data_IF_262382160738
#
_entry.id   IF_262382160738
#
_cell.length_a   1.000
_cell.length_b   1.000
_cell.length_c   1.000
_cell.angle_alpha   90.00
_cell.angle_beta   90.00
_cell.angle_gamma   90.00
#
_symmetry.space_group_name_H-M   'P 1'
#
loop_
_entity.id
_entity.type
_entity.pdbx_description
1 polymer ?
#
# COMPACT_ATOMS: atom_id res chain seq x y z
N UNK A 1 -28.48 24.66 -13.26
CA UNK A 1 -29.07 24.00 -12.70
C UNK A 1 -28.97 22.70 -13.54
N UNK A 2 -28.45 21.53 -13.58
CA UNK A 2 -28.40 20.18 -14.23
C UNK A 2 -29.39 19.66 -13.88
N UNK A 3 -30.32 19.62 -15.30
CA UNK A 3 -31.55 18.71 -14.97
C UNK A 3 -30.87 17.19 -15.00
N UNK A 4 -32.26 16.23 -14.25
CA UNK A 4 -32.28 14.76 -14.39
C UNK A 4 -31.63 13.93 -15.95
N UNK A 5 -31.10 13.33 -15.84
CA UNK A 5 -30.23 12.88 -17.12
C UNK A 5 -29.32 13.41 -17.49
N UNK A 6 -28.20 14.32 -17.20
CA UNK A 6 -27.12 14.64 -17.30
C UNK A 6 -25.95 13.48 -17.02
N UNK A 7 -25.72 12.10 -18.04
CA UNK A 7 -24.82 11.47 -17.61
C UNK A 7 -23.04 12.29 -17.42
N UNK A 8 -22.56 12.20 -16.56
CA UNK A 8 -21.42 12.65 -16.26
C UNK A 8 -20.28 11.77 -17.34
N UNK A 9 -19.47 12.38 -18.27
CA UNK A 9 -18.35 12.15 -19.16
C UNK A 9 -16.77 12.60 -18.65
N UNK A 10 -16.22 11.71 -18.81
CA UNK A 10 -14.40 11.96 -18.88
C UNK A 10 -14.16 11.43 -19.71
N UNK A 11 -12.34 11.75 -20.41
CA UNK A 11 -11.73 10.85 -21.24
C UNK A 11 -11.27 9.38 -20.33
N UNK A 12 -10.80 9.62 -18.73
CA UNK A 12 -10.42 8.93 -18.26
C UNK A 12 -11.75 8.87 -16.12
N UNK A 13 -11.35 7.57 -16.19
CA UNK A 13 -12.18 7.29 -14.92
C UNK A 13 -11.37 6.87 -14.26
N UNK A 14 -10.67 7.64 -12.90
CA UNK A 14 -10.40 6.45 -12.32
C UNK A 14 -10.69 6.03 -11.20
N UNK A 15 -10.85 4.66 -10.37
CA UNK A 15 -11.64 4.33 -9.24
C UNK A 15 -10.79 4.21 -8.13
N UNK A 16 -9.99 4.99 -7.19
CA UNK A 16 -9.46 5.10 -5.81
C UNK A 16 -8.07 6.23 -5.76
N UNK A 17 -7.95 6.97 -4.85
CA UNK A 17 -7.56 8.33 -4.96
C UNK A 17 -6.10 7.78 -4.26
N UNK A 18 -5.14 6.31 -4.50
CA UNK A 18 -3.69 6.36 -3.70
C UNK A 18 -3.09 6.58 -4.43
N UNK A 19 -1.80 6.38 -4.38
CA UNK A 19 -0.17 6.50 -5.29
C UNK A 19 -0.77 6.23 -6.37
N UNK A 20 -1.16 5.33 -6.73
CA UNK A 20 -1.25 4.60 -8.41
C UNK A 20 -2.38 5.43 -8.62
N UNK A 21 -3.98 5.55 -8.38
CA UNK A 21 -4.50 6.41 -9.04
C UNK A 21 -4.35 7.82 -8.90
N UNK A 22 -3.67 8.84 -8.24
CA UNK A 22 -3.43 9.94 -8.11
C UNK A 22 -2.38 10.50 -9.27
N UNK A 23 -1.21 9.54 -9.04
CA UNK A 23 -0.11 9.55 -10.38
C UNK A 23 -0.74 9.20 -11.59
N UNK A 24 -1.92 8.42 -12.35
CA UNK A 24 -1.97 8.31 -12.90
C UNK A 24 -3.03 9.38 -13.53
N UNK A 25 -3.76 9.65 -12.54
CA UNK A 25 -4.97 11.26 -12.83
C UNK A 25 -4.00 12.63 -13.22
N UNK A 26 -2.65 12.54 -12.53
CA UNK A 26 -1.77 13.26 -12.88
C UNK A 26 -1.28 14.16 -14.37
N UNK A 27 -0.87 12.89 -14.26
CA UNK A 27 -0.07 12.27 -16.10
C UNK A 27 -1.47 12.63 -16.97
N UNK A 28 -2.31 11.75 -16.93
CA UNK A 28 -3.12 11.72 -17.54
C UNK A 28 -4.12 13.77 -17.70
N UNK A 29 -3.99 14.59 -16.45
CA UNK A 29 -4.42 15.41 -16.74
C UNK A 29 -3.32 16.49 -17.57
N UNK A 30 -2.11 15.92 -17.27
CA UNK A 30 -0.74 16.74 -17.99
C UNK A 30 -1.03 16.66 -19.08
N UNK A 31 -1.35 15.37 -20.04
CA UNK A 31 -1.26 15.01 -21.14
C UNK A 31 -2.84 15.84 -22.05
N UNK A 32 -3.90 17.07 -20.99
CA UNK A 32 -4.75 17.43 -21.70
C UNK A 32 -6.61 16.73 -21.41
N UNK A 33 -6.00 15.49 -20.81
CA UNK A 33 -7.19 14.75 -20.56
C UNK A 33 -8.56 14.92 -19.49
N UNK A 34 -9.73 15.53 -19.85
CA UNK A 34 -10.56 14.80 -18.52
C UNK A 34 -10.47 13.89 -17.59
N UNK A 35 -10.41 13.69 -16.11
CA UNK A 35 -10.37 12.83 -15.33
C UNK A 35 -10.99 13.30 -14.56
N UNK A 36 -11.90 11.87 -14.12
CA UNK A 36 -12.89 11.59 -12.91
C UNK A 36 -12.18 10.97 -12.09
N UNK A 37 -11.56 11.41 -10.70
CA UNK A 37 -11.38 10.39 -9.89
C UNK A 37 -12.02 10.20 -8.46
N UNK A 38 -12.39 8.83 -8.38
CA UNK A 38 -13.48 8.73 -7.53
C UNK A 38 -12.56 7.77 -6.21
N UNK A 39 -13.22 8.88 -5.01
CA UNK A 39 -13.15 8.10 -3.81
C UNK A 39 -13.97 8.28 -2.68
N UNK A 40 -13.98 6.81 -2.01
CA UNK A 40 -15.30 6.75 -0.69
C UNK A 40 -15.02 7.78 0.28
N UNK A 41 -13.73 8.25 0.53
CA UNK A 41 -13.49 9.33 1.40
C UNK A 41 -13.88 10.69 1.46
N UNK A 42 -14.42 11.12 2.03
CA UNK A 42 -14.72 12.66 2.17
C UNK A 42 -13.03 13.56 1.83
N UNK A 43 -12.08 13.31 2.41
CA UNK A 43 -11.10 13.79 2.29
C UNK A 43 -9.83 12.68 1.38
N UNK A 44 -9.78 12.69 0.16
CA UNK A 44 -8.70 12.47 -0.64
C UNK A 44 -7.70 11.29 0.17
N UNK A 45 -6.78 11.86 1.13
CA UNK A 45 -5.57 11.50 1.73
C UNK A 45 -5.77 10.86 3.06
N UNK A 46 -7.02 10.29 2.66
CA UNK A 46 -7.76 9.49 4.30
C UNK A 46 -8.17 7.95 3.71
N UNK A 47 -8.19 6.93 4.46
CA UNK A 47 -9.12 5.86 4.41
C UNK A 47 -7.98 4.92 2.74
N UNK A 48 -6.78 5.17 2.62
CA UNK A 48 -5.68 4.55 1.62
C UNK A 48 -4.74 3.96 2.22
N UNK A 49 -4.40 2.63 2.21
CA UNK A 49 -3.72 2.25 2.26
C UNK A 49 -1.62 2.85 1.94
N UNK A 50 -1.85 3.68 0.79
CA UNK A 50 -0.78 4.51 0.88
C UNK A 50 -0.28 5.42 1.62
N UNK A 51 -1.55 6.22 2.47
CA UNK A 51 -1.01 7.28 3.50
C UNK A 51 -0.68 6.55 4.88
N UNK A 52 -1.43 5.31 5.12
CA UNK A 52 -0.50 4.03 5.69
C UNK A 52 0.61 3.70 5.77
N UNK A 53 1.43 3.62 4.88
CA UNK A 53 2.55 2.87 4.27
C UNK A 53 3.73 3.56 5.43
N UNK A 54 4.38 3.05 5.88
CA UNK A 54 5.60 2.98 6.71
C UNK A 54 6.58 3.31 6.41
N UNK A 55 7.23 2.14 6.19
CA UNK A 55 8.78 1.45 6.12
C UNK A 55 10.01 2.23 5.07
N UNK A 56 9.15 2.05 3.77
CA UNK A 56 9.82 3.59 2.48
C UNK A 56 9.35 2.82 1.16
N UNK A 57 10.13 3.61 0.67
CA UNK A 57 10.00 2.90 -0.93
C UNK A 57 11.37 2.57 -1.42
N UNK A 58 11.36 1.47 -2.30
CA UNK A 58 12.52 1.34 -3.42
C UNK A 58 13.35 2.63 -3.71
N UNK A 59 14.21 2.76 -3.91
CA UNK A 59 15.03 3.66 -4.64
C UNK A 59 16.66 2.69 -5.69
N UNK A 60 17.39 3.83 -4.88
CA UNK A 60 18.49 3.11 -5.48
C UNK A 60 19.82 3.15 -4.02
N UNK A 61 20.30 1.84 -3.94
CA UNK A 61 21.73 1.59 -2.81
C UNK A 61 22.81 2.10 -3.21
N UNK A 62 23.65 1.76 -2.11
CA UNK A 62 25.25 1.69 -3.28
C UNK A 62 25.65 -0.10 -3.38
N UNK A 63 26.09 0.16 -4.44
CA UNK A 63 26.26 -0.94 -5.10
C UNK A 63 25.05 -1.35 -5.44
N UNK A 64 24.18 -0.92 -5.59
CA UNK A 64 22.80 -1.50 -6.49
C UNK A 64 22.67 -1.49 -7.49
N UNK A 65 22.49 -3.01 -8.35
CA UNK A 65 21.71 -2.92 -10.06
C UNK A 65 19.99 -3.18 -9.97
N UNK A 66 19.53 -3.09 -11.10
CA UNK A 66 18.61 -3.81 -11.38
C UNK A 66 18.20 -4.89 -11.39
N UNK A 67 19.69 -5.98 -11.60
CA UNK A 67 19.98 -7.18 -11.28
C UNK A 67 19.48 -7.78 -9.94
N UNK A 68 20.65 -7.32 -9.48
CA UNK A 68 20.04 -7.58 -7.56
C UNK A 68 18.69 -7.19 -7.83
N UNK A 69 17.89 -6.44 -7.42
CA UNK A 69 16.84 -5.98 -7.37
C UNK A 69 15.94 -7.05 -7.84
N UNK A 70 16.13 -7.08 -8.86
CA UNK A 70 15.22 -8.49 -9.83
C UNK A 70 15.41 -10.06 -8.86
N UNK A 71 17.06 -9.96 -8.57
CA UNK A 71 17.24 -11.28 -8.06
C UNK A 71 16.53 -11.50 -6.49
N UNK A 72 16.49 -10.28 -6.06
CA UNK A 72 15.81 -9.91 -4.54
C UNK A 72 14.32 -10.37 -4.47
N UNK A 73 13.44 -9.65 -5.77
CA UNK A 73 11.98 -9.80 -5.63
C UNK A 73 11.52 -11.22 -5.89
N UNK A 74 12.58 -12.18 -6.79
CA UNK A 74 11.94 -13.06 -7.59
C UNK A 74 12.04 -14.26 -6.44
N UNK A 75 13.64 -14.13 -5.47
CA UNK A 75 13.65 -14.94 -5.01
C UNK A 75 12.61 -14.47 -3.11
N UNK A 76 12.14 -13.46 -2.93
CA UNK A 76 11.02 -13.13 -2.13
C UNK A 76 10.15 -13.86 -2.33
N UNK A 77 9.08 -13.39 -3.47
CA UNK A 77 8.44 -13.96 -4.18
C UNK A 77 8.05 -15.57 -4.67
N UNK A 78 9.13 -16.55 -4.15
CA UNK A 78 9.07 -17.80 -4.60
C UNK A 78 9.34 -18.02 -5.98
N UNK A 79 10.12 -17.29 -6.94
CA UNK A 79 9.99 -17.26 -8.11
C UNK A 79 8.96 -17.29 -9.34
N UNK A 80 7.62 -17.25 -8.43
CA UNK A 80 6.18 -17.04 -9.29
C UNK A 80 5.95 -15.46 -9.59
N UNK A 81 6.94 -14.52 -9.58
CA UNK A 81 7.26 -13.08 -10.04
C UNK A 81 6.52 -13.26 -12.01
N UNK A 82 5.77 -12.00 -12.46
CA UNK A 82 6.09 -11.98 -13.71
C UNK A 82 7.18 -11.09 -14.06
N UNK A 83 8.03 -12.53 -14.66
CA UNK A 83 9.08 -10.98 -15.20
C UNK A 83 9.15 -10.04 -15.72
N UNK A 84 8.66 -9.91 -17.26
CA UNK A 84 8.42 -8.78 -17.72
C UNK A 84 8.03 -7.60 -16.66
N UNK A 85 7.04 -7.85 -15.90
CA UNK A 85 6.70 -6.86 -14.91
C UNK A 85 8.06 -6.43 -13.87
N UNK A 86 8.51 -7.22 -13.56
CA UNK A 86 9.27 -7.20 -12.78
C UNK A 86 10.84 -6.34 -13.21
N UNK A 87 10.95 -7.05 -14.50
CA UNK A 87 12.06 -6.09 -15.49
C UNK A 87 11.72 -4.75 -15.43
N UNK A 88 10.31 -4.35 -15.95
CA UNK A 88 9.97 -2.95 -16.06
C UNK A 88 10.04 -2.16 -14.33
N UNK A 89 9.67 -2.54 -13.71
CA UNK A 89 9.69 -2.24 -12.39
C UNK A 89 10.91 -1.99 -11.79
N UNK A 90 11.89 -2.70 -11.99
CA UNK A 90 13.41 -2.47 -11.85
C UNK A 90 13.89 -1.25 -12.56
N UNK A 91 13.85 -1.24 -13.62
CA UNK A 91 14.26 -0.44 -14.53
C UNK A 91 13.69 1.18 -14.11
N UNK A 92 12.24 1.19 -14.25
CA UNK A 92 11.33 2.35 -14.07
C UNK A 92 11.29 3.10 -12.53
N UNK A 93 11.21 1.87 -12.01
CA UNK A 93 11.76 2.13 -10.17
C UNK A 93 11.83 3.35 -9.74
N UNK A 94 13.32 3.20 -9.97
CA UNK A 94 14.12 4.06 -9.20
C UNK A 94 14.54 5.43 -10.00
N UNK A 95 13.76 5.70 -11.07
CA UNK A 95 14.03 6.16 -11.92
C UNK A 95 12.68 7.71 -11.80
N UNK A 96 11.33 6.47 -11.65
CA UNK A 96 10.29 6.98 -11.30
C UNK A 96 10.11 7.91 -9.98
N UNK A 97 10.69 7.55 -8.64
CA UNK A 97 11.26 7.79 -7.38
C UNK A 97 11.60 9.21 -7.36
N UNK A 98 12.95 9.13 -8.53
CA UNK A 98 13.38 10.32 -8.64
C UNK A 98 13.08 11.29 -8.87
N UNK A 99 12.39 11.35 -10.37
CA UNK A 99 11.60 12.31 -11.38
C UNK A 99 10.56 12.65 -10.78
N UNK A 100 9.27 11.92 -10.74
CA UNK A 100 7.96 12.25 -9.97
C UNK A 100 8.19 12.28 -8.32
N UNK A 101 8.68 11.28 -7.28
CA UNK A 101 8.73 11.89 -6.02
C UNK A 101 9.47 12.77 -5.44
N UNK A 102 10.60 12.57 -5.56
CA UNK A 102 11.15 13.40 -5.23
C UNK A 102 11.59 15.16 -5.96
N UNK A 103 12.02 14.80 -7.03
CA UNK A 103 12.28 16.38 -7.83
C UNK A 103 11.24 17.12 -8.49
N UNK A 104 10.01 16.26 -8.38
CA UNK A 104 8.13 17.15 -9.25
C UNK A 104 7.53 17.15 -7.72
N UNK A 105 7.09 16.40 -6.95
CA UNK A 105 6.15 16.25 -6.15
C UNK A 105 7.25 16.98 -4.76
N UNK A 106 8.39 16.99 -4.53
CA UNK A 106 9.30 17.55 -3.54
C UNK A 106 8.57 16.95 -2.27
N UNK A 107 8.40 15.56 -2.43
CA UNK A 107 8.44 14.53 -1.10
C UNK A 107 9.63 14.44 -0.53
N UNK A 108 9.44 15.03 1.06
CA UNK A 108 10.58 15.19 2.29
C UNK A 108 11.23 14.17 2.62
N UNK A 109 11.93 13.31 1.84
CA UNK A 109 12.66 11.98 2.14
C UNK A 109 13.79 12.14 2.91
N UNK A 110 14.36 11.60 4.46
CA UNK A 110 15.18 12.59 5.30
C UNK A 110 16.67 12.35 4.39
N UNK A 111 17.45 12.64 5.33
CA UNK A 111 18.78 13.44 5.04
C UNK A 111 19.75 12.63 6.17
N UNK A 112 20.80 12.34 5.47
CA UNK A 112 22.20 12.45 6.08
C UNK A 112 22.53 13.07 6.79
N UNK A 113 23.54 14.28 7.37
CA UNK A 113 24.34 14.99 7.85
C UNK A 113 25.21 15.45 6.52
N UNK A 114 25.14 14.78 6.08
CA UNK A 114 25.84 15.20 4.71
C UNK A 114 25.29 15.30 3.51
N UNK A 115 23.66 15.27 3.34
CA UNK A 115 22.25 15.88 2.53
C UNK A 115 22.56 15.12 1.78
N UNK A 116 22.86 13.52 1.40
CA UNK A 116 23.02 12.38 0.89
C UNK A 116 20.88 11.84 1.86
N UNK A 117 20.54 10.89 0.72
CA UNK A 117 19.30 10.40 0.83
C UNK A 117 19.15 9.53 2.40
N UNK A 118 18.86 9.13 3.18
CA UNK A 118 18.81 8.15 4.33
C UNK A 118 18.41 6.76 3.98
N UNK A 119 19.32 5.94 3.73
CA UNK A 119 18.58 4.40 3.19
C UNK A 119 18.53 3.46 4.22
N UNK A 120 17.38 2.80 4.25
CA UNK A 120 17.53 1.75 4.83
C UNK A 120 17.39 0.74 4.16
N UNK A 121 17.08 -0.69 5.17
CA UNK A 121 17.19 -2.11 4.51
C UNK A 121 15.40 -2.54 5.09
N UNK A 122 14.54 -3.66 4.34
CA UNK A 122 13.58 -3.65 5.07
C UNK A 122 14.14 -5.60 4.58
N UNK A 123 13.17 -7.05 4.96
CA UNK A 123 13.35 -8.33 4.82
C UNK A 123 13.52 -8.26 3.15
N UNK A 124 14.15 -9.39 3.40
CA UNK A 124 14.42 -10.10 1.94
C UNK A 124 15.37 -9.19 0.90
N UNK A 125 15.48 -7.81 1.09
CA UNK A 125 16.87 -7.25 0.51
C UNK A 125 18.39 -7.58 0.68
N UNK A 126 18.87 -7.99 -0.68
CA UNK A 126 20.59 -7.94 -0.06
C UNK A 126 21.19 -6.64 0.22
N UNK A 127 20.71 -5.56 -0.06
CA UNK A 127 21.58 -4.28 0.33
C UNK A 127 20.54 -3.17 0.55
N UNK A 128 21.04 -2.39 1.69
CA UNK A 128 19.95 -1.33 2.06
C UNK A 128 19.69 -0.36 0.75
N UNK A 129 18.54 -0.21 0.19
CA UNK A 129 17.98 0.75 -1.23
C UNK A 129 16.71 1.42 -0.40
N UNK A 130 16.55 1.48 0.50
CA UNK A 130 14.77 2.02 1.06
C UNK A 130 14.85 3.30 1.34
N UNK A 131 14.83 4.24 0.95
CA UNK A 131 14.19 5.77 1.48
C UNK A 131 12.79 5.86 2.21
N UNK A 132 12.83 7.00 2.84
CA UNK A 132 11.77 6.75 3.70
C UNK A 132 11.39 8.60 4.58
N UNK A 133 10.59 8.75 5.03
CA UNK A 133 10.22 9.70 5.99
C UNK A 133 10.13 9.08 7.32
N UNK A 134 10.90 9.23 8.45
CA UNK A 134 10.72 8.42 9.43
C UNK A 134 10.53 7.02 9.21
N UNK A 135 8.77 7.03 10.17
CA UNK A 135 7.94 5.97 10.02
C UNK A 135 6.72 6.06 9.65
N UNK A 136 6.58 7.51 8.87
CA UNK A 136 5.47 7.70 7.87
C UNK A 136 5.45 7.91 6.19
N UNK A 137 6.69 7.17 5.73
CA UNK A 137 6.59 7.72 4.40
C UNK A 137 5.62 7.50 3.00
N UNK A 138 4.97 6.69 3.58
CA UNK A 138 3.37 6.57 2.95
C UNK A 138 2.11 7.98 3.06
N UNK A 139 2.26 8.41 4.11
CA UNK A 139 1.34 9.83 4.30
C UNK A 139 2.59 11.08 3.78
N UNK A 140 3.75 11.21 4.13
CA UNK A 140 4.24 12.05 3.18
C UNK A 140 4.37 12.27 1.53
N UNK A 141 3.82 11.11 1.18
CA UNK A 141 3.84 10.61 -0.15
C UNK A 141 2.39 11.38 -0.75
N UNK A 142 1.38 10.40 0.00
CA UNK A 142 -0.23 10.86 -0.33
C UNK A 142 -0.48 12.68 0.01
N UNK A 143 0.44 13.10 0.58
CA UNK A 143 0.18 14.35 1.15
C UNK A 143 0.44 15.49 -0.05
N UNK A 144 1.66 15.44 -0.50
CA UNK A 144 2.36 15.96 -1.76
C UNK A 144 1.28 15.05 -2.88
N UNK A 145 0.75 13.87 -2.92
CA UNK A 145 0.69 13.82 -4.78
C UNK A 145 -0.95 14.73 -4.39
N UNK A 146 -1.87 13.87 -3.71
CA UNK A 146 -2.87 14.82 -3.53
C UNK A 146 -3.02 16.65 -3.29
N UNK A 147 -1.89 16.97 -3.00
CA UNK A 147 -1.80 18.48 -3.12
C UNK A 147 -1.09 19.27 -4.80
N UNK A 148 -0.61 17.88 -5.16
CA UNK A 148 -0.17 18.35 -6.95
C UNK A 148 -1.22 17.92 -7.74
N UNK A 149 -2.45 17.02 -7.64
CA UNK A 149 -3.31 16.91 -8.23
C UNK A 149 -4.41 18.02 -8.11
N UNK A 150 -4.12 18.73 -7.19
CA UNK A 150 -5.53 19.65 -7.03
C UNK A 150 -4.93 20.79 -7.87
N UNK A 151 -3.49 20.94 -8.47
CA UNK A 151 -3.22 22.14 -9.53
C UNK A 151 -3.76 22.06 -11.18
N UNK A 152 -4.20 20.54 -11.39
CA UNK A 152 -5.08 20.40 -12.61
C UNK A 152 -5.96 20.82 -12.46
N UNK A 153 -6.86 22.02 -13.48
CA UNK A 153 -8.46 22.62 -13.96
C UNK A 153 -8.99 21.25 -14.15
N UNK A 154 -8.56 19.97 -14.94
CA UNK A 154 -9.11 19.10 -15.73
C UNK A 154 -9.18 17.88 -15.05
N UNK A 155 -8.71 17.56 -13.30
CA UNK A 155 -8.82 16.51 -12.95
C UNK A 155 -9.79 16.96 -11.67
N UNK A 156 -11.16 16.42 -11.89
CA UNK A 156 -12.11 16.46 -10.66
C UNK A 156 -12.27 15.29 -9.69
N UNK A 157 -11.90 15.48 -8.74
CA UNK A 157 -11.93 14.38 -7.37
C UNK A 157 -13.04 14.48 -6.92
N UNK A 158 -13.79 13.37 -7.27
CA UNK A 158 -15.36 13.14 -6.60
C UNK A 158 -15.12 12.44 -5.36
N UNK A 159 -14.90 13.13 -3.96
CA UNK A 159 -15.21 12.30 -2.53
C UNK A 159 -16.24 12.02 -2.28
N UNK A 160 -16.19 11.26 -0.91
CA UNK A 160 -17.34 10.57 -0.44
C UNK A 160 -18.22 9.79 -2.05
N UNK A 161 -17.71 9.21 -2.57
CA UNK A 161 -18.24 8.41 -3.70
C UNK A 161 -17.89 7.20 -4.03
N UNK A 162 -18.59 6.30 -3.98
CA UNK A 162 -18.01 5.07 -4.23
C UNK A 162 -18.87 3.95 -4.87
N UNK A 163 -17.89 3.52 -5.85
CA UNK A 163 -18.22 2.87 -7.70
C UNK A 163 -19.07 1.68 -6.85
N UNK A 164 -19.96 1.59 -7.73
CA UNK A 164 -21.28 -0.03 -7.31
C UNK A 164 -20.78 -0.53 -8.78
N UNK A 165 -20.73 -0.76 -9.73
CA UNK A 165 -19.86 -1.68 -10.30
C UNK A 165 -20.02 -1.17 -12.18
N UNK A 166 -19.06 -1.67 -12.85
CA UNK A 166 -18.60 -1.27 -14.12
C UNK A 166 -19.54 -1.34 -15.15
N UNK A 167 -19.67 0.15 -16.02
CA UNK A 167 -20.77 -0.03 -16.76
C UNK A 167 -19.62 -1.14 -18.10
N UNK A 168 -20.96 -1.89 -18.25
CA UNK A 168 -19.88 -3.17 -20.16
C UNK A 168 -20.70 -2.92 -20.74
N UNK A 169 -20.43 -3.03 -22.11
CA UNK A 169 -21.28 -3.32 -23.61
C UNK A 169 -21.92 -4.83 -23.18
N UNK A 170 -21.84 -5.38 -22.69
CA UNK A 170 -22.20 -7.17 -22.79
C UNK A 170 -23.76 -7.19 -21.85
N UNK A 171 -23.80 -5.78 -20.91
CA UNK A 171 -24.67 -5.99 -19.95
C UNK A 171 -25.37 -4.79 -19.45
N UNK A 172 -25.00 -3.78 -20.32
CA UNK A 172 -25.91 -2.22 -20.59
C UNK A 172 -25.92 -1.51 -21.71
N UNK A 173 -25.32 -2.04 -23.09
CA UNK A 173 -25.94 -2.04 -23.95
C UNK A 173 -27.31 -2.07 -24.31
N UNK A 174 -27.83 -1.08 -25.18
CA UNK A 174 -29.04 -1.03 -25.80
C UNK A 174 -29.24 -1.73 -27.07
N UNK A 175 -27.86 -2.01 -28.24
CA UNK A 175 -27.91 -2.77 -29.27
C UNK A 175 -27.49 -4.05 -28.71
N UNK A 176 -28.34 -5.18 -29.46
CA UNK A 176 -28.45 -6.53 -28.85
C UNK A 176 -27.23 -6.57 -29.83
N UNK A 177 -26.75 -6.32 -30.97
CA UNK A 177 -25.84 -7.23 -31.35
C UNK A 177 -24.69 -6.90 -30.88
N UNK A 178 -24.77 -5.78 -29.84
CA UNK A 178 -22.97 -5.28 -28.75
C UNK A 178 -22.47 -6.89 -28.15
N UNK A 179 -23.62 -8.21 -27.92
CA UNK A 179 -22.91 -8.94 -27.37
C UNK A 179 -21.90 -9.86 -28.16
N UNK A 180 -21.86 -9.63 -29.43
CA UNK A 180 -20.73 -10.82 -30.06
C UNK A 180 -19.58 -9.50 -30.57
N UNK A 181 -19.48 -8.25 -29.36
CA UNK A 181 -18.18 -7.43 -29.70
C UNK A 181 -17.44 -7.69 -28.77
N UNK A 182 -15.99 -7.49 -28.57
CA UNK A 182 -15.21 -7.80 -27.25
C UNK A 182 -15.69 -6.88 -26.06
N UNK A 183 -15.81 -7.80 -25.07
CA UNK A 183 -15.66 -7.07 -24.09
C UNK A 183 -15.05 -5.44 -23.70
N UNK A 184 -15.73 -4.54 -23.63
CA UNK A 184 -15.48 -3.36 -22.41
C UNK A 184 -15.92 -2.66 -21.91
N UNK A 185 -15.01 -2.00 -21.11
CA UNK A 185 -15.57 -1.27 -20.25
C UNK A 185 -15.93 0.45 -20.62
N UNK A 186 -17.10 0.57 -20.00
CA UNK A 186 -17.58 2.77 -20.39
C UNK A 186 -17.91 3.23 -19.84
N UNK A 187 -17.40 3.20 -18.56
CA UNK A 187 -17.78 3.71 -17.05
C UNK A 187 -18.22 2.88 -15.89
N UNK A 188 -18.70 4.00 -15.00
CA UNK A 188 -19.46 3.23 -13.72
C UNK A 188 -20.41 3.70 -12.96
N UNK A 189 -21.25 2.93 -12.23
CA UNK A 189 -22.24 3.40 -11.96
C UNK A 189 -21.71 4.22 -10.34
N UNK A 190 -21.65 5.11 -10.24
CA UNK A 190 -21.04 5.75 -8.42
C UNK A 190 -22.51 6.09 -7.94
N UNK A 191 -22.28 5.81 -6.37
CA UNK A 191 -22.95 6.48 -5.47
C UNK A 191 -22.14 7.63 -5.12
N UNK A 192 -22.88 8.71 -4.56
CA UNK A 192 -22.50 9.98 -4.26
C UNK A 192 -23.39 10.33 -2.70
N UNK A 193 -22.53 10.21 -1.80
CA UNK A 193 -23.42 10.24 -0.27
C UNK A 193 -23.16 11.45 -0.04
N UNK A 194 -23.28 12.52 -0.39
CA UNK A 194 -23.95 13.80 0.09
C UNK A 194 -25.06 14.06 -0.75
N UNK A 195 -25.58 13.58 -2.30
CA UNK A 195 -26.48 13.63 -2.97
C UNK A 195 -27.90 12.85 -2.24
N UNK A 196 -27.44 11.31 -2.37
CA UNK A 196 -28.04 10.39 -1.93
C UNK A 196 -28.00 9.69 -3.17
N UNK A 197 -27.46 9.86 -4.14
CA UNK A 197 -27.85 9.49 -5.90
C UNK A 197 -26.62 8.72 -6.46
N UNK A 198 -27.23 8.00 -7.46
CA UNK A 198 -26.61 7.02 -8.13
C UNK A 198 -26.30 7.68 -9.64
N UNK A 199 -24.70 8.42 -9.56
CA UNK A 199 -24.46 8.74 -11.08
C UNK A 199 -23.70 7.76 -11.84
N UNK A 200 -24.46 7.85 -13.17
CA UNK A 200 -23.45 7.40 -14.42
C UNK A 200 -22.28 7.84 -14.39
N UNK A 201 -21.20 7.75 -14.47
CA UNK A 201 -20.14 8.13 -15.47
C UNK A 201 -19.69 7.35 -16.19
N UNK A 202 -19.68 7.57 -17.40
CA UNK A 202 -19.27 7.82 -18.73
C UNK A 202 -18.08 7.64 -18.90
N UNK A 203 -17.03 6.69 -19.84
CA UNK A 203 -16.10 7.01 -19.60
C UNK A 203 -14.98 6.61 -20.73
N UNK A 204 -13.90 6.87 -21.68
CA UNK A 204 -13.68 6.18 -22.34
C UNK A 204 -12.69 5.43 -22.12
N UNK A 205 -12.00 5.32 -21.28
CA UNK A 205 -10.86 4.46 -20.20
C UNK A 205 -11.49 4.58 -18.96
N UNK A 206 -11.27 2.97 -17.78
CA UNK A 206 -11.14 3.37 -16.78
C UNK A 206 -10.30 2.50 -16.33
N UNK A 207 -10.08 3.09 -15.22
CA UNK A 207 -8.68 2.49 -14.38
C UNK A 207 -9.15 2.21 -12.78
N UNK A 208 -9.17 0.63 -12.31
CA UNK A 208 -9.32 0.48 -11.17
C UNK A 208 -8.23 0.80 -10.76
N UNK A 209 -7.71 1.93 -9.31
CA UNK A 209 -6.95 2.11 -8.31
C UNK A 209 -7.36 1.76 -6.96
N UNK A 210 -8.31 0.40 -6.42
CA UNK A 210 -8.96 0.60 -5.76
C UNK A 210 -8.65 0.02 -4.19
N UNK A 211 -7.40 -0.30 -4.45
CA UNK A 211 -6.72 -1.15 -3.23
C UNK A 211 -6.94 -2.41 -3.17
N UNK A 212 -6.73 -2.98 -2.13
CA UNK A 212 -6.55 -4.36 -1.59
C UNK A 212 -8.31 -4.33 -0.97
N UNK A 213 -7.73 -6.14 -0.55
CA UNK A 213 -9.07 -6.93 0.01
C UNK A 213 -8.41 -6.96 1.94
N UNK A 214 -7.44 -6.47 2.58
CA UNK A 214 -7.48 -6.88 3.42
C UNK A 214 -8.17 -6.76 4.55
N UNK A 215 -9.38 -6.12 4.43
CA UNK A 215 -10.73 -6.31 5.86
C UNK A 215 -12.13 -7.28 5.35
N UNK A 216 -11.13 -8.55 4.79
CA UNK A 216 -11.59 -9.59 4.20
C UNK A 216 -11.33 -10.54 5.55
N UNK A 217 -10.18 -10.26 6.26
CA UNK A 217 -9.87 -10.57 7.21
C UNK A 217 -10.23 -9.68 8.49
N UNK A 218 -10.11 -10.72 9.67
CA UNK A 218 -10.76 -10.76 11.19
C UNK A 218 -9.28 -9.36 11.96
N UNK A 219 -8.11 -9.82 11.36
CA UNK A 219 -6.90 -8.90 11.71
C UNK A 219 -6.55 -8.74 10.38
N UNK A 220 -6.14 -7.45 10.23
CA UNK A 220 -5.69 -6.88 9.12
C UNK A 220 -4.93 -5.21 9.65
N UNK A 221 -3.59 -5.30 8.96
CA UNK A 221 -3.25 -3.69 9.30
C UNK A 221 -3.63 -2.73 8.36
N UNK A 222 -4.17 -3.11 7.16
CA UNK A 222 -5.26 -2.13 6.45
C UNK A 222 -6.25 -1.37 6.96
N UNK A 223 -6.56 -0.28 6.53
CA UNK A 223 -7.83 0.44 6.49
C UNK A 223 -8.82 0.50 6.24
N UNK A 224 -10.16 0.51 6.59
CA UNK A 224 -11.62 -0.06 6.30
C UNK A 224 -12.15 0.41 4.93
N UNK A 225 -11.24 0.94 4.59
CA UNK A 225 -11.06 1.17 2.84
C UNK A 225 -11.14 -0.60 2.13
N UNK A 226 -10.05 -1.05 2.52
CA UNK A 226 -9.86 -2.05 1.58
C UNK A 226 -10.36 -3.64 1.65
N UNK A 227 -11.45 -3.39 0.76
CA UNK A 227 -12.53 -4.44 1.57
C UNK A 227 -12.86 -5.29 -0.51
N UNK A 228 -11.46 -4.84 -0.86
CA UNK A 228 -11.75 -5.94 -2.40
C UNK A 228 -12.71 -4.88 -3.34
N UNK A 229 -13.44 -4.24 -3.08
CA UNK A 229 -14.61 -3.15 -4.08
C UNK A 229 -14.07 -3.57 -5.47
N UNK A 230 -13.11 -2.97 -6.28
CA UNK A 230 -12.22 -3.59 -7.17
C UNK A 230 -12.37 -4.82 -8.44
N UNK A 231 -11.81 -5.66 -7.16
CA UNK A 231 -11.63 -7.23 -7.33
C UNK A 231 -13.16 -7.34 -7.91
N UNK A 232 -13.57 -7.06 -6.99
CA UNK A 232 -15.22 -7.65 -6.78
C UNK A 232 -16.02 -7.01 -8.07
N UNK A 233 -15.84 -5.44 -8.63
CA UNK A 233 -16.44 -5.19 -10.03
C UNK A 233 -15.90 -5.58 -10.80
N UNK A 234 -14.39 -5.42 -11.11
CA UNK A 234 -13.89 -6.74 -12.33
C UNK A 234 -14.39 -7.48 -12.42
N UNK A 235 -14.34 -9.27 -11.75
CA UNK A 235 -14.82 -10.30 -12.03
C UNK A 235 -16.34 -10.65 -12.55
N UNK A 236 -17.52 -9.10 -12.01
CA UNK A 236 -18.91 -9.01 -12.30
C UNK A 236 -18.98 -8.41 -13.82
N UNK A 237 -17.51 -7.79 -14.36
CA UNK A 237 -17.38 -7.25 -15.49
C UNK A 237 -16.48 -8.42 -16.36
N UNK A 238 -16.52 -9.49 -15.74
CA UNK A 238 -16.08 -10.45 -16.66
C UNK A 238 -14.59 -10.57 -16.66
N UNK A 239 -13.70 -10.00 -16.31
CA UNK A 239 -12.13 -9.80 -15.79
C UNK A 239 -11.68 -11.38 -15.66
N UNK A 240 -10.66 -12.16 -15.88
CA UNK A 240 -9.85 -12.56 -15.33
C UNK A 240 -9.17 -12.56 -14.10
N UNK A 241 -9.28 -12.91 -13.09
CA UNK A 241 -8.63 -12.69 -11.52
C UNK A 241 -7.70 -13.70 -11.53
N UNK A 242 -6.62 -13.19 -10.78
CA UNK A 242 -5.28 -14.37 -10.81
C UNK A 242 -4.84 -14.21 -9.55
N UNK A 243 -4.42 -14.89 -8.45
CA UNK A 243 -3.45 -15.62 -7.89
C UNK A 243 -4.30 -14.76 -5.78
N UNK A 244 -5.66 -14.70 -6.26
CA UNK A 244 -6.00 -14.27 -5.08
C UNK A 244 -5.73 -15.27 -3.64
N UNK A 245 -5.29 -16.53 -4.29
CA UNK A 245 -4.95 -17.48 -2.62
C UNK A 245 -3.81 -16.03 -2.00
N UNK A 246 -2.57 -15.79 -2.87
CA UNK A 246 -1.67 -15.28 -2.50
C UNK A 246 -1.65 -13.80 -1.44
N UNK A 247 -2.25 -14.09 0.49
CA UNK A 247 -2.47 -12.99 0.67
C UNK A 247 -1.78 -13.05 1.84
N UNK A 248 -0.84 -11.88 1.87
CA UNK A 248 0.64 -11.55 2.80
C UNK A 248 0.05 -11.21 4.27
N UNK A 249 0.13 -12.37 5.14
CA UNK A 249 0.28 -11.42 6.41
C UNK A 249 1.58 -10.75 6.79
N UNK A 250 1.23 -9.38 7.41
CA UNK A 250 2.54 -8.76 7.76
C UNK A 250 2.73 -9.38 9.46
N UNK A 251 4.11 -10.38 9.19
CA UNK A 251 4.68 -10.69 10.67
C UNK A 251 4.31 -9.50 12.45
N UNK A 252 4.93 -8.61 12.23
CA UNK A 252 4.44 -7.78 13.21
C UNK A 252 3.52 -7.09 13.32
N UNK A 253 2.22 -6.98 13.25
CA UNK A 253 0.92 -6.38 13.81
C UNK A 253 0.96 -6.15 15.47
N UNK A 254 1.26 -4.97 16.05
CA UNK A 254 0.93 -4.73 17.23
C UNK A 254 -0.14 -5.87 17.94
N UNK A 255 -0.23 -6.55 18.90
CA UNK A 255 -1.06 -7.22 19.78
C UNK A 255 -1.11 -6.29 20.59
N UNK A 256 -2.71 -6.13 20.45
CA UNK A 256 -3.75 -5.73 21.45
C UNK A 256 -4.88 -6.21 21.22
N UNK A 257 -5.51 -6.83 22.61
CA UNK A 257 -7.10 -7.74 22.43
C UNK A 257 -8.37 -7.19 21.89
N UNK A 258 -8.59 -5.99 21.74
CA UNK A 258 -9.58 -5.31 21.49
C UNK A 258 -9.23 -3.89 20.90
N UNK A 259 -7.95 -4.19 20.07
CA UNK A 259 -7.82 -2.96 19.15
C UNK A 259 -7.78 -3.25 17.74
N UNK A 260 -7.99 -1.94 16.90
CA UNK A 260 -7.26 -2.32 15.45
C UNK A 260 -6.07 -2.60 15.18
N UNK A 261 -5.61 -3.50 14.10
CA UNK A 261 -3.94 -3.90 14.40
C UNK A 261 -3.34 -2.89 13.82
N UNK A 262 -2.21 -2.06 14.56
CA UNK A 262 -1.58 -0.84 13.73
C UNK A 262 0.04 -2.07 13.67
N UNK A 263 0.28 -1.26 12.36
CA UNK A 263 1.18 -2.01 11.65
C UNK A 263 2.62 -1.66 12.25
N UNK A 264 3.85 -2.22 12.41
CA UNK A 264 5.41 -2.66 12.84
C UNK A 264 5.50 -2.42 11.93
N UNK A 265 6.40 -1.52 11.30
CA UNK A 265 7.09 -1.55 10.36
C UNK A 265 7.99 -2.41 10.29
N UNK A 266 8.52 -3.49 9.15
CA UNK A 266 9.91 -4.17 9.16
C UNK A 266 10.88 -3.32 8.88
N UNK A 267 11.01 -2.21 8.46
CA UNK A 267 12.31 -1.40 8.88
C UNK A 267 12.92 -1.39 10.59
N UNK A 268 12.00 -1.75 11.69
CA UNK A 268 12.57 -2.06 13.12
C UNK A 268 13.43 -2.74 12.79
N UNK A 269 13.15 -4.57 12.25
CA UNK A 269 13.77 -5.70 12.17
C UNK A 269 15.00 -5.14 11.28
N UNK A 270 14.48 -4.30 10.14
CA UNK A 270 15.81 -4.04 9.35
C UNK A 270 17.02 -2.76 10.10
N UNK A 271 16.88 -2.10 11.11
CA UNK A 271 17.39 -0.98 11.95
C UNK A 271 18.05 -2.14 12.99
N UNK A 272 17.97 -3.62 13.41
CA UNK A 272 18.44 -4.70 14.24
C UNK A 272 17.76 -4.73 15.40
N UNK A 273 16.47 -4.99 14.83
CA UNK A 273 15.48 -5.62 15.83
C UNK A 273 14.63 -7.31 15.40
N UNK A 274 14.91 -7.62 16.91
CA UNK A 274 15.13 -9.31 16.71
C UNK A 274 13.75 -9.74 17.61
N UNK A 275 13.45 -10.47 16.80
CA UNK A 275 11.89 -11.46 17.20
C UNK A 275 12.16 -12.43 18.38
N UNK A 276 11.51 -12.18 19.45
CA UNK A 276 11.89 -12.87 20.46
C UNK A 276 10.56 -13.52 21.35
N UNK A 277 10.75 -14.93 21.99
CA UNK A 277 9.91 -15.41 22.89
C UNK A 277 9.49 -14.69 24.08
N UNK A 278 8.51 -14.99 24.84
CA UNK A 278 7.99 -14.85 26.24
C UNK A 278 9.36 -14.18 27.37
N UNK A 279 10.17 -15.76 27.01
CA UNK A 279 11.49 -15.26 27.88
C UNK A 279 12.87 -14.64 27.54
N UNK A 280 12.51 -13.94 26.01
CA UNK A 280 13.27 -12.96 25.52
C UNK A 280 14.21 -14.04 24.77
N UNK A 281 14.54 -15.23 24.06
CA UNK A 281 15.05 -15.77 23.30
C UNK A 281 14.11 -16.10 22.19
N UNK A 282 15.50 -15.36 21.09
CA UNK A 282 15.72 -15.44 19.79
C UNK A 282 15.19 -16.90 19.22
N UNK A 283 14.01 -16.78 18.22
CA UNK A 283 13.82 -18.03 17.82
C UNK A 283 13.51 -18.18 16.56
N UNK A 284 13.72 -17.35 15.38
CA UNK A 284 14.19 -17.15 14.34
C UNK A 284 15.25 -17.92 13.76
N UNK A 285 16.28 -17.85 14.24
CA UNK A 285 16.77 -19.03 13.69
C UNK A 285 16.45 -20.60 13.58
N UNK A 286 15.54 -20.71 14.29
CA UNK A 286 15.22 -22.33 14.25
C UNK A 286 14.29 -22.38 12.65
N UNK A 287 13.82 -21.29 12.10
CA UNK A 287 13.44 -21.15 10.61
C UNK A 287 14.06 -21.02 9.69
N UNK A 288 15.21 -20.06 9.93
CA UNK A 288 15.71 -19.29 8.23
C UNK A 288 17.08 -18.68 8.64
N UNK A 289 17.71 -19.02 8.18
CA UNK A 289 19.37 -18.42 8.28
C UNK A 289 19.51 -17.21 8.32
N UNK A 290 18.31 -16.17 7.59
CA UNK A 290 18.41 -14.75 7.84
C UNK A 290 17.75 -13.93 8.87
N UNK A 291 17.14 -14.71 10.38
CA UNK A 291 16.72 -14.43 11.31
C UNK A 291 15.01 -14.01 10.91
N UNK A 292 15.49 -12.57 11.85
CA UNK A 292 14.06 -12.02 11.80
C UNK A 292 14.12 -11.13 10.30
N UNK A 293 15.25 -11.12 9.41
CA UNK A 293 14.96 -10.94 8.34
C UNK A 293 14.75 -11.46 6.74
N UNK A 294 14.50 -12.62 7.62
CA UNK A 294 13.14 -13.74 6.75
C UNK A 294 12.27 -13.18 5.76
N UNK A 295 12.04 -13.75 4.46
CA UNK A 295 10.90 -13.35 3.88
C UNK A 295 9.69 -13.27 4.70
N UNK A 296 8.83 -12.70 4.57
CA UNK A 296 7.66 -12.42 5.39
C UNK A 296 6.58 -13.38 5.88
N UNK A 297 6.40 -14.43 4.77
CA UNK A 297 5.72 -15.80 4.77
C UNK A 297 6.53 -16.77 5.41
N UNK A 298 7.92 -16.72 6.09
CA UNK A 298 8.04 -17.87 6.81
C UNK A 298 8.42 -16.92 8.22
N UNK A 299 8.65 -15.70 8.11
CA UNK A 299 8.60 -14.90 9.48
C UNK A 299 6.94 -15.11 9.81
N UNK A 300 5.99 -14.76 9.13
CA UNK A 300 4.22 -15.15 9.96
C UNK A 300 4.26 -16.39 9.98
N UNK A 301 4.55 -17.39 9.63
CA UNK A 301 4.10 -19.03 9.83
C UNK A 301 5.45 -19.20 10.91
N UNK A 302 6.39 -18.68 10.99
CA UNK A 302 7.51 -18.79 12.65
C UNK A 302 6.87 -18.36 13.66
N UNK A 303 6.32 -17.56 13.90
CA UNK A 303 5.34 -16.77 14.61
C UNK A 303 4.33 -17.64 14.85
N UNK A 304 3.66 -17.34 14.37
CA UNK A 304 2.24 -18.67 14.30
C UNK A 304 2.90 -19.67 15.12
N UNK A 305 3.26 -20.66 14.26
CA UNK A 305 3.96 -21.60 14.97
C UNK A 305 4.58 -21.84 16.60
N UNK A 306 5.45 -20.64 16.80
CA UNK A 306 5.68 -20.45 18.16
C UNK A 306 4.58 -20.22 18.78
N UNK A 307 3.57 -19.46 18.69
CA UNK A 307 2.53 -19.13 19.24
C UNK A 307 1.92 -20.12 19.93
N UNK A 308 1.88 -21.11 18.53
CA UNK A 308 0.94 -22.30 18.98
C UNK A 308 1.36 -23.27 20.03
N UNK A 309 2.93 -23.71 19.73
CA UNK A 309 3.77 -24.34 20.78
C UNK A 309 4.17 -24.14 21.85
N UNK A 310 4.36 -22.94 22.16
CA UNK A 310 3.92 -22.04 23.52
C UNK A 310 2.74 -21.69 23.71
N UNK A 311 1.70 -21.74 23.61
CA UNK A 311 -0.04 -21.39 23.81
C UNK A 311 0.56 -19.78 24.28
N UNK A 312 1.04 -19.07 23.33
CA UNK A 312 1.32 -17.59 24.04
C UNK A 312 0.64 -16.65 22.95
N UNK A 313 -0.42 -15.70 23.36
CA UNK A 313 -1.03 -14.96 22.48
C UNK A 313 -0.59 -14.58 21.18
N UNK A 314 0.86 -13.93 21.41
CA UNK A 314 1.88 -12.81 20.63
C UNK A 314 3.61 -13.45 20.59
N UNK A 315 3.92 -12.97 19.88
CA UNK A 315 5.85 -13.22 19.99
C UNK A 315 6.01 -11.50 20.43
N UNK A 316 7.35 -11.41 20.10
CA UNK A 316 7.58 -9.75 20.72
C UNK A 316 8.81 -9.26 19.52
N UNK A 317 8.72 -8.51 19.37
CA UNK A 317 9.62 -7.80 18.60
C UNK A 317 10.23 -6.66 19.62
N UNK A 318 11.94 -7.00 20.12
CA UNK A 318 12.81 -6.26 20.58
C UNK A 318 13.98 -5.37 19.66
N UNK A 319 13.88 -3.95 20.22
CA UNK A 319 14.45 -3.41 19.44
C UNK A 319 15.38 -2.60 20.51
N UNK A 320 15.24 -2.64 21.88
CA UNK A 320 15.46 -1.95 22.89
C UNK A 320 17.21 -1.66 22.84
N UNK A 321 18.09 -2.74 22.29
CA UNK A 321 19.51 -2.46 21.97
C UNK A 321 19.91 -1.66 21.20
N UNK A 322 19.37 -0.31 20.69
CA UNK A 322 19.31 0.18 19.89
C UNK A 322 19.61 1.22 20.40
N UNK A 323 18.80 1.85 21.94
CA UNK A 323 18.88 3.03 22.28
C UNK A 323 17.92 3.92 22.50
N UNK A 324 17.49 4.47 23.61
CA UNK A 324 16.11 5.53 23.67
C UNK A 324 15.49 6.49 22.57
N UNK A 325 17.25 7.41 22.55
CA UNK A 325 17.52 8.51 21.28
C UNK A 325 16.80 8.16 19.64
N UNK A 326 18.17 6.85 19.57
CA UNK A 326 17.66 6.34 18.28
C UNK A 326 16.00 5.63 18.02
N UNK A 327 15.78 4.93 18.32
CA UNK A 327 14.80 4.93 18.43
C UNK A 327 13.75 5.79 18.19
N UNK A 328 13.77 7.22 19.10
CA UNK A 328 12.90 8.20 19.26
C UNK A 328 12.43 9.04 17.94
N UNK A 329 13.84 8.77 17.56
CA UNK A 329 14.01 9.82 16.55
C UNK A 329 13.74 9.11 14.63
N UNK A 330 14.15 7.66 15.12
CA UNK A 330 13.79 6.96 13.78
C UNK A 330 12.38 6.31 13.69
N UNK A 331 11.38 6.25 14.70
CA UNK A 331 10.11 5.42 14.85
C UNK A 331 9.63 6.42 16.07
N UNK A 332 9.03 7.43 15.29
CA UNK A 332 8.60 8.58 16.27
C UNK A 332 7.37 7.87 16.41
N UNK A 333 6.75 7.76 14.81
CA UNK A 333 5.11 7.52 15.12
C UNK A 333 4.81 6.10 15.81
N UNK A 334 5.96 5.12 15.66
CA UNK A 334 5.49 3.98 16.35
C UNK A 334 5.33 4.02 17.49
N UNK A 335 6.91 4.77 17.80
CA UNK A 335 6.91 5.04 19.33
C UNK A 335 5.80 6.20 20.20
N UNK A 336 5.21 6.47 19.33
CA UNK A 336 3.70 7.47 19.98
C UNK A 336 2.67 5.95 20.29
N UNK A 337 2.65 4.94 19.30
CA UNK A 337 1.35 4.38 19.14
C UNK A 337 2.03 3.38 20.22
N UNK A 338 3.20 2.89 20.08
CA UNK A 338 3.27 1.97 21.53
C UNK A 338 2.98 2.83 22.31
N UNK A 339 3.66 3.98 23.18
CA UNK A 339 3.36 4.04 24.27
C UNK A 339 1.35 4.71 24.66
N UNK A 340 1.03 4.87 23.58
CA UNK A 340 -0.41 5.33 23.74
C UNK A 340 -1.37 4.04 24.13
N UNK A 341 -0.24 3.19 23.97
CA UNK A 341 -1.21 1.47 24.75
C UNK A 341 -0.31 1.03 25.99
N UNK A 342 0.69 2.30 26.69
CA UNK A 342 1.64 1.48 27.58
C UNK A 342 2.40 0.48 27.23
N UNK A 343 3.08 0.85 26.15
CA UNK A 343 4.24 -0.21 25.49
C UNK A 343 5.37 1.07 25.48
N UNK A 344 6.30 0.91 26.20
CA UNK A 344 7.50 1.97 26.12
C UNK A 344 8.34 0.47 25.07
N UNK A 345 8.44 1.11 24.00
CA UNK A 345 9.52 0.24 22.80
C UNK A 345 11.21 0.45 23.39
N UNK A 346 11.38 1.79 24.04
CA UNK A 346 12.54 1.78 24.28
C UNK A 346 13.20 1.27 25.55
N UNK A 347 12.24 0.71 26.29
CA UNK A 347 12.72 -0.01 27.61
C UNK A 347 12.03 -1.46 27.37
N UNK A 348 11.23 -2.12 26.48
CA UNK A 348 11.00 -3.58 26.35
C UNK A 348 10.30 -3.69 25.01
N UNK A 349 10.12 -5.14 24.85
CA UNK A 349 10.14 -5.33 23.49
C UNK A 349 8.39 -5.23 23.12
N UNK A 350 7.80 -5.03 22.19
CA UNK A 350 7.03 -5.24 21.55
C UNK A 350 5.82 -6.64 21.14
N UNK A 351 4.81 -6.36 21.82
CA UNK A 351 4.00 -7.79 21.69
C UNK A 351 3.67 -7.68 20.14
N UNK A 352 3.59 -8.71 18.97
CA UNK A 352 3.47 -8.83 17.89
C UNK A 352 2.32 -9.98 17.53
N UNK A 353 2.02 -9.63 16.49
CA UNK A 353 0.70 -11.38 15.76
C UNK A 353 1.34 -10.71 14.63
N UNK A 354 1.13 -11.61 13.76
CA UNK A 354 0.59 -12.07 12.12
C UNK A 354 -0.79 -11.28 12.07
N UNK A 355 -0.84 -10.25 11.10
CA UNK A 355 -2.26 -9.33 10.49
C UNK A 355 -1.84 -8.67 9.16
#
# INVERSE_FOLDING_TARGET
MATEGDKLKTDLLIIGSGIAGCAAAIIAGEAGLDVIVVTKSADPRRMTSTGWAQGGIIYRGEGDSPDLLAADILRAGANLGNEPAISQLVDLGPRYVEEFLIERLGVPFDRTPDNMLDITEEGAHSIRRIIHVADITGKAIEDQIVAELQKYPNIHVMTGATAIDLLTLSHHSVVPSDVYRSPACVGAYVYVRESGKVESVLAKETLLATGGLGQLYLHTTNPNGARGDGIAMAYRAGARLLNLEYIQFHPTALYQPDADRFLISEAVRGEGGVLVDRHGNQFMQKYHEMGSLAPRDVVARAIHMEMLESREPCMYLDITAKGAEFIKSRFPNIYAKCLSVGIDMTQRPIPVVPA
#
